data_IF_311272535366
#
_entry.id   IF_311272535366
#
_cell.length_a   1.000
_cell.length_b   1.000
_cell.length_c   1.000
_cell.angle_alpha   90.00
_cell.angle_beta   90.00
_cell.angle_gamma   90.00
#
_symmetry.space_group_name_H-M   'P 1'
#
loop_
_entity.id
_entity.type
_entity.pdbx_description
1 polymer ?
#
# COMPACT_ATOMS: atom_id res chain seq x y z
N UNK A 1 2.03 11.64 -5.91
CA UNK A 1 1.14 10.81 -5.52
C UNK A 1 0.28 10.44 -5.64
N UNK A 2 -0.63 9.59 -6.35
CA UNK A 2 -1.39 9.03 -7.51
C UNK A 2 -2.39 8.21 -5.97
N UNK A 3 -3.51 8.14 -6.13
CA UNK A 3 -4.38 7.53 -5.67
C UNK A 3 -5.32 6.98 -6.48
N UNK A 4 -5.46 5.59 -6.58
CA UNK A 4 -6.35 5.51 -7.97
C UNK A 4 -7.82 4.98 -7.69
N UNK A 5 -7.97 5.20 -6.13
CA UNK A 5 -9.12 5.38 -5.38
C UNK A 5 -9.79 5.45 -4.32
N UNK A 6 -10.69 6.40 -3.80
CA UNK A 6 -10.89 6.06 -2.62
C UNK A 6 -12.11 5.30 -1.96
N UNK A 7 -12.67 4.44 -2.42
CA UNK A 7 -13.02 3.53 -2.52
C UNK A 7 -12.70 2.22 -1.90
N UNK A 8 -13.09 2.38 -0.40
CA UNK A 8 -12.39 0.79 0.39
C UNK A 8 -13.06 0.31 1.26
N UNK A 9 -13.32 -1.06 1.31
CA UNK A 9 -14.70 -1.71 2.28
C UNK A 9 -13.54 -2.14 3.75
N UNK A 10 -12.31 -2.02 3.47
CA UNK A 10 -12.17 -1.28 5.49
C UNK A 10 -12.71 -0.16 5.98
N UNK A 11 -12.66 -0.13 6.89
CA UNK A 11 -12.77 1.01 7.96
C UNK A 11 -12.11 1.42 9.01
N UNK A 12 -10.53 1.31 8.71
CA UNK A 12 -9.44 1.93 9.48
C UNK A 12 -9.72 2.88 10.48
N UNK A 13 -10.04 2.92 11.51
CA UNK A 13 -10.30 4.14 12.75
C UNK A 13 -9.19 5.27 12.61
N UNK A 14 -7.99 5.46 11.64
CA UNK A 14 -6.93 6.25 11.94
C UNK A 14 -7.36 7.11 10.29
N UNK A 15 -8.05 6.79 9.72
CA UNK A 15 -8.14 6.96 8.27
C UNK A 15 -9.15 8.13 7.60
N UNK A 16 -8.76 9.21 7.25
CA UNK A 16 -9.84 10.13 6.96
C UNK A 16 -9.94 10.28 5.28
N UNK A 17 -9.17 9.11 4.35
CA UNK A 17 -9.36 9.19 3.36
C UNK A 17 -10.75 8.30 2.59
N UNK A 18 -10.92 7.54 3.16
CA UNK A 18 -11.93 6.21 2.33
C UNK A 18 -12.85 6.51 2.43
N UNK A 19 -13.62 5.88 1.57
CA UNK A 19 -14.89 6.04 1.11
C UNK A 19 -15.97 5.11 1.27
N UNK A 20 -16.92 4.50 0.78
CA UNK A 20 -17.96 3.79 0.62
C UNK A 20 -18.14 3.76 -0.95
N UNK A 21 -18.84 2.81 -1.40
CA UNK A 21 -18.85 3.78 -2.73
C UNK A 21 -19.80 4.32 -3.29
N UNK A 22 -20.95 4.72 -2.37
CA UNK A 22 -21.98 5.52 -2.44
C UNK A 22 -22.24 6.73 -1.92
N UNK A 23 -20.87 6.92 -1.33
CA UNK A 23 -20.72 8.06 -0.58
C UNK A 23 -20.27 9.35 -1.03
N UNK A 24 -20.81 10.67 -1.01
CA UNK A 24 -20.66 11.81 -2.25
C UNK A 24 -18.64 12.19 -1.89
N UNK A 25 -18.32 12.12 -2.49
CA UNK A 25 -16.60 12.09 -3.39
C UNK A 25 -16.42 11.06 -3.37
N UNK A 26 -17.00 9.65 -3.50
CA UNK A 26 -16.52 8.53 -3.92
C UNK A 26 -15.88 8.19 -5.16
N UNK A 27 -14.78 8.06 -5.19
CA UNK A 27 -13.77 8.19 -7.01
C UNK A 27 -13.26 6.74 -6.82
N UNK A 28 -13.04 6.33 -8.54
CA UNK A 28 -11.94 5.46 -9.14
C UNK A 28 -11.93 5.82 -10.35
N UNK A 29 -10.37 6.33 -10.44
CA UNK A 29 -9.57 6.78 -11.88
C UNK A 29 -10.18 5.75 -13.03
N UNK A 30 -10.37 6.64 -14.36
CA UNK A 30 -9.85 6.01 -15.36
C UNK A 30 -8.19 5.90 -15.80
N UNK A 31 -8.15 5.13 -16.56
CA UNK A 31 -6.57 5.50 -16.97
C UNK A 31 -6.25 6.19 -17.63
N UNK A 32 -7.15 6.76 -18.08
CA UNK A 32 -7.28 8.23 -18.61
C UNK A 32 -6.60 9.62 -17.94
N UNK A 33 -7.42 9.86 -16.77
CA UNK A 33 -7.20 10.59 -15.39
C UNK A 33 -5.43 10.35 -15.31
N UNK A 34 -5.18 8.72 -15.52
CA UNK A 34 -3.93 8.48 -14.63
C UNK A 34 -3.06 8.85 -15.22
N UNK A 35 -2.68 8.79 -16.35
CA UNK A 35 -2.23 9.42 -17.56
C UNK A 35 -1.58 10.72 -17.58
N UNK A 36 -3.13 11.33 -16.89
CA UNK A 36 -2.98 12.56 -17.02
C UNK A 36 -2.52 13.59 -15.94
N UNK A 37 -3.04 13.02 -14.72
CA UNK A 37 -1.98 13.19 -13.86
C UNK A 37 -0.46 12.59 -13.77
N UNK A 38 -0.34 11.56 -13.95
CA UNK A 38 1.23 11.76 -14.12
C UNK A 38 2.29 11.85 -15.26
N UNK A 39 1.36 12.31 -16.20
CA UNK A 39 1.98 13.43 -17.20
C UNK A 39 2.22 15.02 -16.58
N UNK A 40 1.37 14.61 -16.01
CA UNK A 40 1.49 17.04 -15.16
C UNK A 40 2.85 16.59 -14.09
N UNK A 41 2.82 15.50 -13.33
CA UNK A 41 3.80 15.24 -12.69
C UNK A 41 4.84 15.22 -13.28
N UNK A 42 5.30 13.98 -14.10
CA UNK A 42 6.23 14.23 -15.30
C UNK A 42 6.96 15.61 -15.75
N UNK A 43 6.34 16.41 -16.73
CA UNK A 43 6.42 17.32 -16.74
C UNK A 43 6.89 18.34 -16.06
N UNK A 44 6.87 18.72 -14.54
CA UNK A 44 7.24 18.81 -13.45
C UNK A 44 8.60 18.66 -13.09
N UNK A 45 8.99 17.00 -13.59
CA UNK A 45 10.00 16.74 -13.39
C UNK A 45 10.21 15.34 -12.47
N UNK A 46 9.23 14.67 -11.89
CA UNK A 46 8.64 14.01 -11.14
C UNK A 46 9.52 12.25 -11.94
N UNK A 47 9.87 11.83 -11.14
CA UNK A 47 10.88 10.54 -11.19
C UNK A 47 10.12 9.26 -11.19
N UNK A 48 9.00 9.54 -9.84
CA UNK A 48 8.89 8.34 -9.11
C UNK A 48 7.38 8.45 -8.84
N UNK A 49 6.43 8.07 -9.13
CA UNK A 49 4.87 7.72 -9.02
C UNK A 49 4.35 7.16 -7.74
N UNK A 50 4.36 7.66 -6.43
CA UNK A 50 3.66 6.66 -5.42
C UNK A 50 1.70 6.51 -5.73
N UNK A 51 2.01 4.87 -6.10
CA UNK A 51 0.29 4.64 -5.94
C UNK A 51 0.09 3.39 -4.99
N UNK A 52 -1.32 4.42 -4.03
CA UNK A 52 -1.76 3.27 -3.31
C UNK A 52 -3.29 4.01 -3.42
N UNK A 53 -4.09 3.31 -2.74
CA UNK A 53 -5.71 3.49 -3.21
C UNK A 53 -6.48 2.60 -1.43
N UNK A 54 -8.00 3.22 -1.68
CA UNK A 54 -8.52 1.94 -1.14
C UNK A 54 -8.85 0.69 -1.74
N UNK A 55 -9.29 -0.64 -1.10
CA UNK A 55 -9.73 -1.64 -1.38
C UNK A 55 -10.92 -2.07 -1.71
N UNK A 56 -11.19 -1.60 -3.06
CA UNK A 56 -12.23 -1.73 -3.49
C UNK A 56 -12.91 -2.87 -4.53
N UNK A 57 -13.15 -3.71 -4.30
CA UNK A 57 -13.60 -5.09 -4.44
C UNK A 57 -14.52 -5.03 -5.53
N UNK A 58 -15.04 -3.52 -6.20
CA UNK A 58 -15.59 -3.91 -8.03
C UNK A 58 -14.65 -3.81 -8.51
N UNK A 59 -13.39 -3.52 -8.32
CA UNK A 59 -12.21 -3.70 -9.31
C UNK A 59 -11.59 -5.14 -9.53
N UNK A 60 -11.70 -5.54 -10.60
CA UNK A 60 -11.07 -6.80 -11.08
C UNK A 60 -9.34 -6.47 -10.79
N UNK A 61 -8.67 -7.85 -10.68
CA UNK A 61 -7.01 -7.58 -10.54
C UNK A 61 -6.62 -6.72 -12.15
N UNK A 62 -7.10 -7.24 -13.00
CA UNK A 62 -7.01 -6.65 -14.26
C UNK A 62 -6.69 -5.36 -14.39
N UNK A 63 -7.61 -4.39 -13.40
CA UNK A 63 -7.53 -3.16 -13.63
C UNK A 63 -6.19 -2.33 -12.87
N UNK A 64 -5.56 -3.07 -12.62
CA UNK A 64 -4.20 -2.70 -11.57
C UNK A 64 -3.13 -3.34 -12.39
N UNK A 65 -3.29 -4.29 -13.29
CA UNK A 65 -2.15 -4.64 -14.22
C UNK A 65 -2.10 -3.66 -15.43
N UNK A 66 -3.53 -3.71 -16.20
CA UNK A 66 -3.32 -2.24 -16.90
C UNK A 66 -3.04 -0.98 -17.26
N UNK A 67 -3.31 -0.40 -15.55
CA UNK A 67 -2.77 0.71 -15.12
C UNK A 67 -1.42 0.29 -14.80
N UNK A 68 -0.67 -0.26 -14.56
CA UNK A 68 0.70 -0.58 -14.74
C UNK A 68 0.91 -0.19 -15.59
N UNK A 69 0.52 -1.19 -17.01
CA UNK A 69 1.16 -1.12 -18.61
C UNK A 69 1.23 -0.08 -18.92
N UNK A 70 -0.25 0.84 -18.85
CA UNK A 70 -0.50 1.47 -19.29
C UNK A 70 0.56 3.25 -18.87
N UNK A 71 0.83 3.15 -17.95
CA UNK A 71 1.23 4.12 -17.15
C UNK A 71 2.78 3.81 -17.70
N UNK A 72 3.95 2.53 -17.53
CA UNK A 72 4.60 2.41 -18.03
C UNK A 72 5.21 2.71 -19.58
N UNK A 73 4.28 1.99 -20.96
CA UNK A 73 4.04 2.30 -21.60
C UNK A 73 4.21 3.70 -22.34
N UNK A 74 3.48 4.87 -21.40
CA UNK A 74 3.10 5.87 -21.79
C UNK A 74 4.62 7.14 -21.38
N UNK A 75 5.18 6.35 -19.93
CA UNK A 75 5.96 7.09 -19.11
C UNK A 75 7.20 5.61 -18.95
N UNK A 76 8.18 5.39 -19.46
CA UNK A 76 8.48 3.81 -19.43
C UNK A 76 10.67 4.28 -18.58
N UNK A 77 10.58 5.39 -18.21
CA UNK A 77 11.51 5.77 -17.39
C UNK A 77 10.73 5.99 -15.63
N UNK A 78 9.77 6.26 -15.63
CA UNK A 78 8.73 6.57 -14.40
C UNK A 78 9.44 5.54 -13.21
N UNK A 79 9.30 5.64 -12.40
CA UNK A 79 9.04 4.64 -11.28
C UNK A 79 8.08 4.31 -10.57
N UNK A 80 7.56 2.82 -10.48
CA UNK A 80 6.24 3.17 -10.44
C UNK A 80 6.34 2.44 -8.67
N UNK A 81 5.98 2.88 -7.83
CA UNK A 81 6.12 2.59 -6.68
C UNK A 81 4.42 2.08 -5.68
N UNK A 82 4.29 1.55 -5.87
CA UNK A 82 2.78 1.03 -5.80
C UNK A 82 2.59 0.07 -4.82
N UNK A 83 1.32 0.08 -4.60
CA UNK A 83 0.42 -1.21 -3.39
C UNK A 83 1.28 -1.27 -2.04
N UNK A 84 0.66 -1.18 -1.16
CA UNK A 84 1.13 -2.38 -0.22
C UNK A 84 0.78 -3.32 0.12
N UNK A 85 1.42 -4.19 1.43
CA UNK A 85 1.03 -5.67 1.78
C UNK A 85 -0.10 -5.54 2.04
N UNK A 86 -1.07 -5.01 2.31
CA UNK A 86 -2.51 -5.08 2.07
C UNK A 86 -3.04 -4.90 1.55
N UNK A 87 -2.76 -4.18 0.65
CA UNK A 87 -3.44 -4.35 -1.08
C UNK A 87 -2.97 -5.80 -1.61
N UNK A 88 -2.15 -6.19 -1.52
CA UNK A 88 -1.22 -7.41 -2.29
C UNK A 88 -1.75 -8.33 -1.05
N UNK A 89 -2.47 -8.48 -0.12
CA UNK A 89 -2.84 -9.43 0.74
C UNK A 89 -4.79 -9.47 0.56
N UNK A 90 -5.01 -8.68 0.02
CA UNK A 90 -6.25 -8.25 -0.23
C UNK A 90 -6.40 -8.91 -1.77
N UNK A 91 -5.98 -8.46 -2.59
CA UNK A 91 -5.86 -9.12 -4.18
C UNK A 91 -5.70 -10.89 -4.12
N UNK A 92 -4.37 -11.16 -3.37
CA UNK A 92 -4.47 -13.06 -3.07
C UNK A 92 -6.00 -13.39 -2.67
N UNK A 93 -6.35 -13.12 -1.65
CA UNK A 93 -7.83 -13.33 -1.17
C UNK A 93 -8.80 -13.21 -1.47
N UNK A 94 -9.38 -11.66 -2.12
CA UNK A 94 -10.44 -11.68 -2.86
C UNK A 94 -10.25 -12.56 -4.42
N UNK A 95 -9.24 -12.20 -5.07
CA UNK A 95 -9.00 -12.86 -6.72
C UNK A 95 -8.81 -14.33 -6.34
N UNK A 96 -8.40 -14.92 -5.13
CA UNK A 96 -8.29 -16.47 -4.59
C UNK A 96 -7.15 -16.75 -5.47
N UNK A 97 -6.27 -15.73 -5.59
CA UNK A 97 -4.61 -15.86 -6.24
C UNK A 97 -3.34 -16.06 -5.21
N UNK A 98 -2.59 -17.10 -5.37
CA UNK A 98 -1.18 -16.77 -4.63
C UNK A 98 -0.57 -15.68 -4.93
N UNK A 99 0.40 -15.77 -3.72
CA UNK A 99 0.73 -14.14 -3.31
C UNK A 99 1.70 -13.73 -4.44
N UNK A 100 3.00 -15.11 -4.37
CA UNK A 100 3.54 -15.15 -5.94
C UNK A 100 3.26 -14.42 -7.20
N UNK A 101 2.19 -15.29 -7.51
CA UNK A 101 1.63 -15.03 -8.75
C UNK A 101 1.17 -13.37 -8.74
N UNK A 102 0.11 -12.76 -7.61
CA UNK A 102 0.13 -11.26 -7.64
C UNK A 102 1.39 -10.68 -7.58
N UNK A 103 2.11 -10.76 -6.85
CA UNK A 103 3.53 -10.36 -7.47
C UNK A 103 3.78 -10.05 -8.59
N UNK A 104 4.44 -11.31 -9.15
CA UNK A 104 4.94 -11.53 -10.40
C UNK A 104 3.99 -11.04 -11.55
N UNK A 105 2.61 -10.99 -11.24
CA UNK A 105 1.94 -10.16 -12.44
C UNK A 105 1.97 -8.94 -12.52
N UNK A 106 1.85 -7.65 -11.19
CA UNK A 106 1.88 -6.89 -11.11
C UNK A 106 3.28 -6.09 -10.97
N UNK A 107 4.55 -7.08 -11.15
CA UNK A 107 5.87 -6.79 -11.29
C UNK A 107 5.91 -6.49 -12.82
N UNK A 108 5.37 -7.68 -13.69
CA UNK A 108 5.39 -7.71 -15.02
C UNK A 108 4.64 -6.71 -15.76
N UNK A 109 3.13 -6.20 -15.14
CA UNK A 109 3.02 -4.89 -15.89
C UNK A 109 4.05 -3.32 -15.42
N UNK A 110 4.39 -3.79 -14.43
CA UNK A 110 5.81 -2.57 -14.46
C UNK A 110 5.69 -2.03 -12.80
N UNK A 111 5.21 -2.70 -11.44
CA UNK A 111 5.42 -2.35 -10.49
C UNK A 111 7.12 -2.66 -10.35
N UNK A 112 7.73 -0.99 -9.84
CA UNK A 112 8.98 -1.39 -9.68
C UNK A 112 9.54 -1.46 -8.12
N UNK A 113 8.33 -1.33 -7.39
CA UNK A 113 8.53 -1.52 -5.83
C UNK A 113 7.64 -1.10 -4.89
N UNK A 114 7.41 -1.03 -3.84
CA UNK A 114 6.74 -1.01 -2.90
C UNK A 114 6.40 0.11 -1.95
N UNK A 115 5.70 1.08 -1.47
CA UNK A 115 5.42 1.45 0.00
C UNK A 115 5.43 0.81 0.72
N UNK A 116 5.40 1.38 1.73
CA UNK A 116 5.53 1.10 3.36
C UNK A 116 4.35 0.95 4.53
N UNK A 117 3.23 1.28 3.52
CA UNK A 117 2.03 1.82 3.99
C UNK A 117 1.24 -0.03 4.47
N UNK A 118 0.21 0.45 5.45
CA UNK A 118 -0.39 -1.04 5.50
C UNK A 118 -0.17 -1.25 7.11
N UNK A 119 1.48 -1.26 7.52
CA UNK A 119 1.94 -1.88 8.70
C UNK A 119 1.50 -1.50 9.69
N UNK A 120 1.43 -0.33 10.12
CA UNK A 120 0.83 0.56 11.31
C UNK A 120 1.73 0.37 12.31
N UNK A 121 1.14 -0.16 13.29
CA UNK A 121 1.48 -0.94 14.34
C UNK A 121 1.22 -2.66 14.38
N UNK A 122 2.40 -2.95 14.84
CA UNK A 122 2.07 -4.70 14.44
C UNK A 122 1.53 -5.04 15.85
N UNK A 123 1.86 -4.26 17.08
CA UNK A 123 1.37 -4.90 18.64
C UNK A 123 -0.06 -5.59 18.08
N UNK A 124 -0.88 -6.54 18.56
CA UNK A 124 -2.07 -6.67 19.06
C UNK A 124 -2.10 -6.03 20.87
N UNK A 125 -3.19 -6.27 21.10
CA UNK A 125 -4.15 -5.91 20.48
C UNK A 125 -4.24 -4.24 19.73
N UNK A 126 -3.60 -3.57 19.89
CA UNK A 126 -3.52 -2.11 19.50
C UNK A 126 -3.65 -2.09 17.69
N UNK A 127 -3.69 -2.67 16.92
CA UNK A 127 -3.73 -3.28 16.22
C UNK A 127 -5.17 -3.51 15.16
N UNK A 128 -5.67 -4.12 16.58
CA UNK A 128 -6.96 -4.71 16.08
C UNK A 128 -8.19 -4.04 16.24
N UNK A 129 -7.61 -3.39 16.87
CA UNK A 129 -8.24 -1.85 17.44
C UNK A 129 -8.60 -0.67 16.50
N UNK A 130 -7.39 -0.30 15.97
CA UNK A 130 -7.15 0.84 14.87
C UNK A 130 -7.92 0.02 13.32
N UNK A 131 -7.32 -1.20 12.79
CA UNK A 131 -7.59 -1.64 12.01
C UNK A 131 -7.57 -2.89 11.54
N UNK A 132 -8.62 -3.71 12.45
CA UNK A 132 -9.02 -5.15 12.51
C UNK A 132 -9.29 -6.00 10.75
N UNK A 133 -9.60 -4.98 10.00
CA UNK A 133 -10.06 -5.70 8.48
C UNK A 133 -8.88 -5.38 7.61
N UNK A 134 -7.80 -5.38 8.06
CA UNK A 134 -6.74 -5.85 6.96
C UNK A 134 -6.34 -6.72 7.82
N UNK A 135 -4.76 -7.13 6.79
CA UNK A 135 -3.95 -8.06 7.23
C UNK A 135 -2.79 -8.06 8.42
N UNK A 136 -2.96 -8.95 9.49
CA UNK A 136 -2.47 -8.98 10.50
C UNK A 136 -1.39 -8.91 10.48
N UNK A 137 0.04 -7.89 11.82
CA UNK A 137 1.26 -7.57 11.45
C UNK A 137 2.48 -8.75 11.06
N UNK A 138 2.45 -10.39 11.20
CA UNK A 138 3.10 -11.12 11.15
C UNK A 138 2.84 -11.65 9.61
N UNK A 139 1.77 -11.31 8.71
CA UNK A 139 1.16 -11.33 7.85
C UNK A 139 1.66 -10.65 6.71
N UNK A 140 1.47 -9.19 7.36
CA UNK A 140 2.54 -8.26 6.50
C UNK A 140 3.71 -8.47 6.14
N UNK A 141 4.24 -8.91 7.40
CA UNK A 141 6.20 -8.72 7.43
C UNK A 141 6.55 -9.99 6.28
N UNK A 142 5.52 -10.98 6.71
CA UNK A 142 5.61 -12.32 4.81
C UNK A 142 5.44 -12.16 3.68
N UNK A 143 3.91 -11.29 3.18
CA UNK A 143 4.06 -10.44 2.37
C UNK A 143 5.85 -10.05 1.64
N UNK A 144 6.09 -8.80 2.76
CA UNK A 144 7.48 -7.85 2.51
C UNK A 144 8.34 -8.70 2.09
N UNK A 145 9.09 -9.83 2.82
CA UNK A 145 9.39 -11.19 2.61
C UNK A 145 9.65 -12.00 1.26
N UNK A 146 8.07 -12.24 1.10
CA UNK A 146 7.71 -12.37 -0.69
C UNK A 146 8.29 -11.45 -1.51
N UNK A 147 8.26 -10.14 -1.58
CA UNK A 147 8.58 -9.02 -2.36
C UNK A 147 9.66 -9.02 -2.30
N UNK A 148 10.07 -9.38 -1.61
CA UNK A 148 11.94 -8.73 -1.43
C UNK A 148 12.58 -10.12 -2.74
N UNK A 149 12.37 -11.49 -2.16
CA UNK A 149 12.39 -12.31 -2.71
C UNK A 149 11.74 -12.45 -4.29
N UNK A 150 11.17 -11.90 -4.52
CA UNK A 150 11.13 -11.69 -6.24
C UNK A 150 11.80 -10.54 -6.73
N UNK A 151 12.49 -10.07 -5.73
CA UNK A 151 13.55 -9.02 -6.66
C UNK A 151 13.40 -7.40 -6.36
N UNK A 152 11.79 -7.40 -5.72
CA UNK A 152 11.48 -5.93 -5.69
C UNK A 152 11.76 -5.23 -4.03
N UNK A 153 11.93 -3.59 -3.94
CA UNK A 153 12.38 -3.45 -2.82
C UNK A 153 10.79 -2.74 -1.98
N UNK A 154 11.13 -2.69 -1.26
CA UNK A 154 9.89 -1.96 -0.05
C UNK A 154 10.53 -0.75 0.55
N UNK A 155 9.83 -0.11 1.32
CA UNK A 155 9.92 0.72 2.10
C UNK A 155 8.90 0.29 3.82
N UNK A 156 9.48 0.53 4.43
CA UNK A 156 8.72 0.38 6.03
C UNK A 156 8.03 1.49 6.71
N UNK A 157 6.98 1.07 7.53
CA UNK A 157 6.32 2.44 7.66
C UNK A 157 5.76 2.19 9.41
N UNK A 158 5.62 3.24 10.16
CA UNK A 158 5.02 3.05 11.55
C UNK A 158 4.07 4.21 11.64
N UNK A 159 2.79 4.00 11.75
CA UNK A 159 2.11 5.12 12.45
C UNK A 159 2.41 5.33 14.25
N UNK A 160 1.99 6.56 14.68
CA UNK A 160 2.45 6.49 16.37
C UNK A 160 1.63 7.92 16.30
N UNK A 161 1.81 7.93 17.50
CA UNK A 161 1.01 9.17 18.16
C UNK A 161 -0.58 9.03 18.50
N UNK A 162 -1.30 7.47 18.19
CA UNK A 162 -2.42 7.37 18.48
C UNK A 162 -2.51 6.83 19.69
N UNK A 163 -2.92 5.21 19.90
CA UNK A 163 -3.37 4.78 21.12
C UNK A 163 -2.42 3.72 21.57
N UNK A 164 -1.09 3.82 20.97
CA UNK A 164 0.04 2.45 20.87
C UNK A 164 0.84 2.96 22.20
N UNK A 165 1.72 2.34 22.61
CA UNK A 165 2.14 2.33 23.75
C UNK A 165 3.63 2.61 23.16
N UNK A 166 4.37 3.12 24.55
CA UNK A 166 6.03 3.11 23.85
C UNK A 166 6.43 1.34 23.42
N UNK A 167 5.97 0.48 23.93
CA UNK A 167 6.38 -0.75 23.63
C UNK A 167 6.30 -1.33 22.73
N UNK A 168 4.67 -1.05 22.11
CA UNK A 168 4.17 -1.35 20.87
C UNK A 168 5.19 -0.95 19.75
N UNK A 169 6.00 0.14 19.85
CA UNK A 169 6.57 1.18 18.51
C UNK A 169 7.97 -0.15 19.18
N UNK A 170 8.41 -0.57 19.61
CA UNK A 170 9.78 -0.68 19.85
C UNK A 170 9.71 -2.43 19.98
N UNK A 171 8.44 -2.65 19.83
CA UNK A 171 8.45 -4.43 19.41
C UNK A 171 7.93 -4.33 17.47
N UNK A 172 7.28 -3.35 17.07
CA UNK A 172 7.12 -2.84 15.90
C UNK A 172 9.01 -2.64 14.97
N UNK A 173 9.47 -1.66 15.58
CA UNK A 173 10.53 -1.81 15.57
C UNK A 173 11.52 -2.69 15.09
N UNK A 174 11.87 -3.69 16.37
CA UNK A 174 12.02 -4.99 16.47
C UNK A 174 11.68 -5.85 15.34
N UNK A 175 10.70 -5.93 15.05
CA UNK A 175 10.33 -6.87 13.96
C UNK A 175 10.51 -6.29 12.95
N UNK A 176 10.61 -5.15 12.34
CA UNK A 176 10.78 -4.81 11.02
C UNK A 176 12.60 -4.99 10.69
N UNK A 177 13.18 -4.76 11.85
CA UNK A 177 14.92 -5.13 11.77
C UNK A 177 15.17 -6.79 11.38
N UNK A 178 14.24 -7.10 11.80
CA UNK A 178 14.43 -9.34 12.30
C UNK A 178 14.23 -9.34 11.04
N UNK A 179 12.81 -8.59 9.80
CA UNK A 179 12.63 -8.96 8.51
C UNK A 179 13.71 -8.41 7.47
N UNK A 180 14.05 -7.62 8.13
CA UNK A 180 15.54 -6.80 7.28
C UNK A 180 16.66 -7.33 7.21
N UNK A 181 17.01 -8.28 8.33
CA UNK A 181 18.28 -9.31 8.51
C UNK A 181 17.82 -10.61 7.63
N UNK A 182 16.57 -10.70 7.71
CA UNK A 182 16.13 -11.88 6.64
C UNK A 182 16.47 -11.67 5.38
N UNK A 183 15.45 -10.68 4.76
CA UNK A 183 15.23 -10.47 3.25
C UNK A 183 16.21 -9.36 2.46
N UNK A 184 17.04 -8.28 3.19
CA UNK A 184 17.60 -7.25 3.16
C UNK A 184 16.62 -6.26 1.88
N UNK A 185 15.27 -5.98 1.85
CA UNK A 185 14.74 -5.47 0.83
C UNK A 185 14.16 -4.23 1.22
N UNK A 186 14.19 -3.35 3.08
CA UNK A 186 13.59 -2.74 3.03
C UNK A 186 14.44 -1.56 2.24
N UNK A 187 14.61 -0.26 1.93
CA UNK A 187 14.95 0.89 1.49
C UNK A 187 15.37 1.58 2.26
N UNK A 188 13.97 1.94 3.39
CA UNK A 188 13.41 3.20 4.28
C UNK A 188 12.98 2.82 5.00
N UNK A 189 12.90 3.57 6.23
CA UNK A 189 11.79 3.35 7.65
C UNK A 189 10.98 4.94 7.27
N UNK A 190 10.09 5.40 7.36
CA UNK A 190 9.32 6.31 7.80
C UNK A 190 8.23 6.20 9.02
N UNK A 191 8.35 6.75 9.47
CA UNK A 191 7.92 7.01 11.01
C UNK A 191 6.58 8.13 10.81
N UNK A 192 5.11 7.90 10.90
CA UNK A 192 4.38 9.05 10.38
C UNK A 192 3.52 9.23 11.58
N UNK A 193 3.70 10.06 11.74
CA UNK A 193 2.58 10.89 13.01
C UNK A 193 1.04 10.71 12.85
N UNK A 194 0.66 10.11 13.71
CA UNK A 194 -1.27 10.07 13.30
C UNK A 194 -1.57 11.81 13.42
N UNK A 195 -2.67 12.09 12.53
CA UNK A 195 -3.20 13.46 12.05
C UNK A 195 -4.97 13.02 12.86
N UNK A 196 -5.40 13.68 13.29
CA UNK A 196 -6.81 12.69 14.14
C UNK A 196 -7.89 13.85 13.11
N UNK A 197 -7.95 15.25 12.77
CA UNK A 197 -8.80 15.78 11.87
C UNK A 197 -9.83 14.57 10.76
N UNK A 198 -10.77 14.21 11.19
CA UNK A 198 -11.62 14.09 9.64
C UNK A 198 -11.16 11.91 10.39
N UNK A 199 -10.43 11.51 11.24
CA UNK A 199 -10.95 10.15 11.47
C UNK A 199 -11.85 9.99 12.66
N UNK A 200 -11.94 8.50 13.23
CA UNK A 200 -12.81 8.25 14.54
C UNK A 200 -11.98 7.58 15.52
N UNK A 201 -10.39 7.94 15.39
CA UNK A 201 -9.24 7.71 16.56
C UNK A 201 -9.39 8.79 17.58
#
# INVERSE_FOLDING_TARGET
>A
HFNHTNICVADCKFCGFYKRGREEGAYTHTFEDAIAIAREAVDEGATELHIVGGLNSKLPFEYYTDLFSSLKREFPKLHLKALTMVELDFFARFHKMRDEEVIEKLHAAGMDSCPGGGAEIFAEPTRSRICDHKCDGPRWLELAGKVHKAGLKTNATMLYGHIESVEDRVDHLIKLREQQDKSGGFQCFIPLAFYPPGTAL
#
